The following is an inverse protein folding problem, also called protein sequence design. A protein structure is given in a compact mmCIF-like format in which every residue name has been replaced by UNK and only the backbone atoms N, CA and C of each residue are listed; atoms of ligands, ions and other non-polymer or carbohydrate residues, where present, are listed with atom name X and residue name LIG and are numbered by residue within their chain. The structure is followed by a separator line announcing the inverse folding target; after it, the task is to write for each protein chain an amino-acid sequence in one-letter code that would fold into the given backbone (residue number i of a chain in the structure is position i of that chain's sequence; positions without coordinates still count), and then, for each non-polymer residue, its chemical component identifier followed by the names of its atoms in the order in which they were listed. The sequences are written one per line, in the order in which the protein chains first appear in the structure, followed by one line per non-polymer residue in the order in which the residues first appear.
data_IF_994242912713
#
_entry.id   IF_994242912713
#
_cell.length_a   1.000
_cell.length_b   1.000
_cell.length_c   1.000
_cell.angle_alpha   90.00
_cell.angle_beta   90.00
_cell.angle_gamma   90.00
#
_symmetry.space_group_name_H-M   'P 1'
#
loop_
_entity.id
_entity.type
_entity.pdbx_description
1 polymer ?
#
# COMPACT_ATOMS: atom_id res chain seq x y z
N UNK A 1 -2.68 16.92 -3.03
CA UNK A 1 -1.18 16.97 -3.45
C UNK A 1 -0.61 15.09 -3.45
N UNK A 2 -0.08 14.39 -4.34
CA UNK A 2 -0.26 13.02 -4.49
C UNK A 2 1.05 12.75 -3.42
N UNK A 3 0.58 12.18 -2.18
CA UNK A 3 1.74 11.66 -0.82
C UNK A 3 2.40 10.62 -1.54
N UNK A 4 3.58 10.96 -1.99
CA UNK A 4 4.98 9.94 -2.17
C UNK A 4 4.92 8.59 -1.38
N UNK A 5 4.83 9.12 -0.14
CA UNK A 5 4.49 7.95 0.71
C UNK A 5 3.57 6.89 0.77
N UNK A 6 2.39 7.05 0.19
CA UNK A 6 1.38 6.23 -0.17
C UNK A 6 2.29 5.64 -1.53
N UNK A 7 2.58 6.19 -2.36
CA UNK A 7 2.96 5.20 -3.91
C UNK A 7 4.42 4.30 -3.37
N UNK A 8 5.07 4.22 -2.39
CA UNK A 8 6.38 4.31 -1.82
C UNK A 8 5.82 2.97 -0.99
N UNK A 9 4.32 3.03 -0.46
CA UNK A 9 4.69 1.91 0.60
C UNK A 9 3.93 1.01 -0.38
N UNK A 10 3.12 1.43 -1.15
CA UNK A 10 2.54 0.73 -2.60
C UNK A 10 3.50 -0.21 -2.91
N UNK A 11 4.52 0.65 -3.50
CA UNK A 11 5.86 -0.37 -4.14
C UNK A 11 6.46 -1.34 -3.38
N UNK A 12 6.60 -1.15 -1.99
CA UNK A 12 7.25 -1.87 -1.00
C UNK A 12 6.54 -3.32 -0.67
N UNK A 13 4.84 -3.28 -0.43
CA UNK A 13 3.56 -4.24 -1.04
C UNK A 13 3.67 -5.23 -2.20
N UNK A 14 3.92 -4.40 -3.35
CA UNK A 14 4.20 -5.03 -4.88
C UNK A 14 5.69 -6.04 -4.84
N UNK A 15 6.33 -5.14 -4.09
CA UNK A 15 8.21 -5.86 -3.90
C UNK A 15 8.11 -6.64 -3.25
N UNK A 16 7.38 -6.90 -2.24
CA UNK A 16 7.78 -7.51 -0.99
C UNK A 16 7.11 -8.75 -1.17
N UNK A 17 5.80 -8.88 -2.25
CA UNK A 17 4.63 -9.43 -2.15
C UNK A 17 3.52 -9.66 -1.14
N UNK A 18 3.61 -8.59 0.18
CA UNK A 18 2.77 -8.98 0.95
C UNK A 18 2.40 -6.87 1.99
N UNK A 19 1.56 -6.91 2.67
CA UNK A 19 1.13 -6.02 3.44
C UNK A 19 1.64 -6.13 4.96
N UNK A 20 2.12 -7.20 5.39
CA UNK A 20 3.23 -8.12 6.53
C UNK A 20 4.38 -7.77 6.33
N UNK A 21 5.13 -8.45 4.98
CA UNK A 21 6.31 -7.78 4.71
C UNK A 21 7.07 -6.54 4.42
N UNK A 22 5.92 -5.90 4.05
CA UNK A 22 6.05 -4.23 3.64
C UNK A 22 5.83 -3.44 4.72
N UNK A 23 5.12 -4.05 5.78
CA UNK A 23 5.08 -3.54 6.82
C UNK A 23 6.19 -3.53 7.99
N UNK A 24 6.79 -5.08 8.43
CA UNK A 24 7.91 -4.85 8.88
C UNK A 24 9.31 -4.11 8.15
N UNK A 25 9.01 -4.46 7.10
CA UNK A 25 10.48 -3.35 6.25
C UNK A 25 10.06 -1.60 6.72
N UNK A 26 9.19 -1.39 6.25
CA UNK A 26 8.83 0.10 6.78
C UNK A 26 8.67 0.56 8.16
N UNK A 27 8.79 -0.45 8.88
CA UNK A 27 8.72 0.08 10.47
C UNK A 27 6.67 0.41 11.10
N UNK A 28 6.05 -0.48 9.95
CA UNK A 28 4.61 0.32 10.41
C UNK A 28 3.49 -0.63 10.10
N UNK A 29 2.65 -0.55 11.26
CA UNK A 29 1.43 -1.96 11.26
C UNK A 29 0.99 -1.72 9.99
N UNK A 30 0.38 -3.11 10.22
CA UNK A 30 0.12 -3.63 9.10
C UNK A 30 -1.12 -3.05 8.47
N UNK A 31 -2.28 -2.17 9.51
CA UNK A 31 -3.44 -1.56 9.59
C UNK A 31 -3.20 -0.40 8.74
N UNK A 32 -1.92 0.46 9.05
CA UNK A 32 -1.38 1.94 8.52
C UNK A 32 -1.12 1.84 6.86
N UNK A 33 -0.81 0.53 6.83
CA UNK A 33 -0.10 0.06 5.12
C UNK A 33 -1.49 -0.34 4.90
N UNK A 34 -2.18 -0.88 4.97
CA UNK A 34 -3.47 -1.38 4.49
C UNK A 34 -3.88 -0.31 4.14
N UNK A 35 -3.90 0.56 4.85
CA UNK A 35 -5.07 2.29 5.04
C UNK A 35 -4.32 2.81 3.57
N UNK A 36 -3.04 3.12 4.08
CA UNK A 36 -2.73 4.06 3.25
C UNK A 36 -2.56 3.31 1.53
N UNK A 37 -2.60 2.00 1.59
CA UNK A 37 -2.73 1.26 0.30
C UNK A 37 -4.26 1.52 -0.41
N UNK A 38 -5.39 1.32 0.13
CA UNK A 38 -7.07 1.57 0.00
C UNK A 38 -6.39 2.97 -0.16
N UNK A 39 -6.61 3.61 -0.01
CA UNK A 39 -6.70 4.88 0.05
C UNK A 39 -6.08 5.48 -1.46
N UNK A 40 -4.64 5.15 -1.56
CA UNK A 40 -3.89 5.06 -2.83
C UNK A 40 -5.36 4.24 -4.07
N UNK A 41 -5.58 3.09 -3.80
CA UNK A 41 -6.78 2.59 -4.80
C UNK A 41 -7.67 3.54 -5.07
N UNK A 42 -8.54 4.10 -4.01
CA UNK A 42 -9.95 4.87 -4.01
C UNK A 42 -9.22 6.05 -4.93
N UNK A 43 -8.46 6.69 -4.60
CA UNK A 43 -8.03 8.14 -5.32
C UNK A 43 -7.46 7.70 -6.66
N UNK A 44 -7.05 6.07 -7.35
CA UNK A 44 -6.38 5.76 -8.34
C UNK A 44 -8.25 5.26 -8.93
N UNK A 45 -9.02 4.86 -8.19
CA UNK A 45 -10.25 4.43 -9.30
C UNK A 45 -10.06 3.07 -9.60
N UNK A 46 -8.70 2.36 -9.68
CA UNK A 46 -8.07 1.03 -10.00
C UNK A 46 -8.75 0.07 -9.43
N UNK A 47 -10.43 -0.68 -9.57
CA UNK A 47 -10.74 -1.39 -8.85
C UNK A 47 -10.24 -2.58 -9.82
N UNK A 48 -9.46 -2.85 -9.95
CA UNK A 48 -9.13 -4.35 -10.78
C UNK A 48 -7.88 -4.54 -9.97
N UNK A 49 -7.83 -6.28 -9.60
CA UNK A 49 -8.59 -7.40 -9.26
C UNK A 49 -8.97 -7.91 -8.23
N UNK A 50 -10.51 -8.28 -8.51
CA UNK A 50 -10.63 -9.21 -7.64
C UNK A 50 -10.21 -10.55 -8.13
N UNK A 51 -9.79 -11.25 -7.06
CA UNK A 51 -9.48 -12.85 -6.97
C UNK A 51 -8.89 -13.39 -5.25
#
# INVERSE_FOLDING_TARGET
MIDLNEWYVYLRVVEHGGFAAAGRILGMPKSTVSHKVSNLEERLDFRECGC
#
